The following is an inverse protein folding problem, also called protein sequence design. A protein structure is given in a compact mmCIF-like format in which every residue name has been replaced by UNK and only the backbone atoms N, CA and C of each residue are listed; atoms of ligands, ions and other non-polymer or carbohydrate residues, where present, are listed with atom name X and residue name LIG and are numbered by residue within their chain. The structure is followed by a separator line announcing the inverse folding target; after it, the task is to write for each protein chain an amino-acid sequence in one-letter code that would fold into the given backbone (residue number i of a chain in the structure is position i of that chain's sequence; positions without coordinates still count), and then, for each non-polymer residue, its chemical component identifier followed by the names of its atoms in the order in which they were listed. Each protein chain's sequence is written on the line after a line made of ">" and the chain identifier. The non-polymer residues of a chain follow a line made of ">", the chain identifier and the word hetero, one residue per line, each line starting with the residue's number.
data_IF_307327894089
#
_entry.id   IF_307327894089
#
_cell.length_a   1.000
_cell.length_b   1.000
_cell.length_c   1.000
_cell.angle_alpha   90.00
_cell.angle_beta   90.00
_cell.angle_gamma   90.00
#
_symmetry.space_group_name_H-M   'P 1'
#
loop_
_entity.id
_entity.type
_entity.pdbx_description
1 polymer ?
#
# COMPACT_ATOMS: atom_id res chain seq x y z
N UNK A 1 -31.50 -39.31 -17.98
CA UNK A 1 -30.57 -39.62 -16.64
C UNK A 1 -30.18 -37.88 -16.83
N UNK A 2 -30.43 -37.60 -15.88
CA UNK A 2 -29.50 -35.73 -15.44
C UNK A 2 -28.19 -36.28 -15.73
N UNK A 3 -26.93 -35.33 -16.04
CA UNK A 3 -25.57 -35.45 -15.91
C UNK A 3 -25.43 -34.83 -14.56
N UNK A 4 -24.60 -35.29 -13.62
CA UNK A 4 -24.19 -34.51 -12.58
C UNK A 4 -23.56 -33.18 -12.59
N UNK A 5 -24.23 -32.20 -11.64
CA UNK A 5 -23.69 -30.88 -11.76
C UNK A 5 -22.36 -31.04 -11.39
N UNK A 6 -21.44 -30.08 -11.78
CA UNK A 6 -20.08 -29.77 -11.53
C UNK A 6 -19.70 -29.69 -10.26
N UNK A 7 -18.71 -29.76 -9.80
CA UNK A 7 -18.07 -29.30 -8.52
C UNK A 7 -17.92 -27.61 -8.60
N UNK A 8 -17.81 -27.42 -7.13
CA UNK A 8 -17.78 -25.67 -7.20
C UNK A 8 -16.34 -25.79 -8.29
N UNK A 9 -16.20 -24.77 -8.82
CA UNK A 9 -14.95 -24.06 -9.85
C UNK A 9 -14.65 -24.80 -10.44
N UNK A 10 -15.38 -25.79 -10.86
CA UNK A 10 -14.95 -26.47 -12.25
C UNK A 10 -16.24 -26.10 -13.43
N UNK A 11 -15.68 -25.53 -14.54
CA UNK A 11 -15.98 -25.17 -15.96
C UNK A 11 -16.29 -26.18 -16.46
N UNK A 12 -17.16 -26.24 -18.00
CA UNK A 12 -17.15 -27.50 -18.47
C UNK A 12 -16.93 -26.70 -19.92
N UNK A 13 -16.25 -26.97 -20.52
CA UNK A 13 -16.09 -26.70 -22.01
C UNK A 13 -17.09 -26.90 -23.20
N UNK A 14 -17.25 -26.67 -24.00
CA UNK A 14 -17.87 -26.79 -25.14
C UNK A 14 -18.30 -28.29 -25.75
N UNK A 15 -16.43 -28.79 -25.22
CA UNK A 15 -16.33 -29.94 -25.79
C UNK A 15 -17.05 -31.25 -24.49
N UNK A 16 -17.34 -30.78 -23.59
CA UNK A 16 -17.70 -31.65 -22.19
C UNK A 16 -16.15 -32.33 -21.25
N UNK A 17 -15.36 -31.13 -21.44
CA UNK A 17 -14.20 -31.08 -20.57
C UNK A 17 -14.62 -30.52 -19.56
N UNK A 18 -14.00 -30.99 -18.42
CA UNK A 18 -13.75 -29.97 -16.78
C UNK A 18 -12.46 -29.90 -16.95
N UNK A 19 -12.32 -28.02 -16.68
CA UNK A 19 -11.33 -27.10 -16.26
C UNK A 19 -11.12 -26.89 -15.38
N UNK A 20 -10.43 -26.59 -13.88
CA UNK A 20 -10.57 -25.60 -13.07
C UNK A 20 -9.65 -24.27 -13.71
N UNK A 21 -10.88 -23.30 -13.54
CA UNK A 21 -10.35 -21.94 -13.95
C UNK A 21 -9.17 -21.80 -12.61
N UNK A 22 -7.93 -21.96 -13.25
CA UNK A 22 -6.79 -21.18 -12.24
C UNK A 22 -6.60 -19.56 -12.47
N UNK A 23 -6.86 -19.46 -10.61
CA UNK A 23 -6.93 -17.92 -10.42
C UNK A 23 -5.36 -17.38 -11.09
N UNK A 24 -4.94 -16.20 -11.64
CA UNK A 24 -3.84 -15.69 -11.53
C UNK A 24 -3.77 -15.34 -10.43
N UNK A 25 -1.95 -15.31 -10.50
CA UNK A 25 -1.50 -14.42 -9.32
C UNK A 25 -1.99 -13.21 -8.74
N UNK A 26 -2.44 -12.61 -10.29
CA UNK A 26 -2.36 -11.05 -10.08
C UNK A 26 -4.25 -11.24 -8.74
N UNK A 27 -4.98 -12.01 -9.34
CA UNK A 27 -6.17 -12.55 -8.61
C UNK A 27 -6.26 -12.80 -7.58
N UNK A 28 -5.29 -14.33 -7.41
CA UNK A 28 -4.83 -14.50 -5.70
C UNK A 28 -4.45 -13.36 -4.85
N UNK A 29 -3.84 -12.45 -5.44
CA UNK A 29 -3.38 -11.40 -4.56
C UNK A 29 -4.58 -10.59 -4.65
N UNK A 30 -5.05 -10.04 -5.51
CA UNK A 30 -6.09 -9.08 -5.55
C UNK A 30 -7.18 -9.87 -4.15
N UNK A 31 -7.66 -11.00 -4.22
CA UNK A 31 -8.51 -11.63 -3.27
C UNK A 31 -8.10 -11.57 -1.83
N UNK A 32 -6.70 -11.58 -1.72
CA UNK A 32 -6.12 -11.67 -0.41
C UNK A 32 -6.01 -10.07 0.16
N UNK A 33 -6.25 -9.44 -0.75
CA UNK A 33 -6.02 -7.68 -0.29
C UNK A 33 -6.86 -7.53 0.08
N UNK A 34 -8.78 -7.82 -0.63
CA UNK A 34 -9.65 -7.44 -0.73
C UNK A 34 -10.43 -8.34 0.95
N UNK A 35 -9.85 -9.95 1.23
CA UNK A 35 -10.66 -10.60 2.38
C UNK A 35 -10.47 -10.47 3.66
N UNK A 36 -9.07 -9.87 3.92
CA UNK A 36 -8.67 -9.47 5.34
C UNK A 36 -9.32 -8.22 5.96
N UNK A 37 -9.53 -8.11 6.49
CA UNK A 37 -10.02 -6.70 7.84
C UNK A 37 -9.86 -6.67 9.11
N UNK A 38 -9.78 -5.88 9.90
CA UNK A 38 -9.47 -5.40 10.56
C UNK A 38 -9.40 -6.71 11.68
N UNK A 39 -10.60 -7.20 12.25
CA UNK A 39 -10.56 -8.32 12.94
C UNK A 39 -10.34 -9.15 12.50
N UNK A 40 -9.14 -9.37 11.43
CA UNK A 40 -8.62 -10.98 11.13
C UNK A 40 -7.32 -11.15 11.60
N UNK A 41 -6.85 -9.57 12.18
CA UNK A 41 -5.42 -9.16 11.96
C UNK A 41 -4.82 -9.36 13.64
N UNK A 42 -3.69 -10.42 13.39
CA UNK A 42 -3.04 -10.96 14.91
C UNK A 42 -2.64 -8.79 15.65
N UNK A 43 -2.68 -9.01 16.95
CA UNK A 43 -2.11 -8.23 17.55
C UNK A 43 -0.83 -7.32 16.77
N UNK A 44 -0.27 -8.16 17.38
CA UNK A 44 1.64 -7.90 16.78
C UNK A 44 1.68 -7.19 15.67
N UNK A 45 0.65 -7.53 14.81
CA UNK A 45 1.05 -6.90 13.67
C UNK A 45 0.01 -5.41 13.40
N UNK A 46 -0.84 -5.43 13.96
CA UNK A 46 -1.63 -4.06 14.69
C UNK A 46 -0.38 -3.37 15.28
N UNK A 47 0.30 -3.57 16.08
CA UNK A 47 1.55 -3.12 16.59
C UNK A 47 2.49 -2.20 16.13
N UNK A 48 2.71 -3.70 15.44
CA UNK A 48 4.06 -2.79 14.22
C UNK A 48 3.54 -1.87 13.25
N UNK A 49 1.99 -1.99 12.92
CA UNK A 49 0.95 -1.23 11.79
C UNK A 49 1.55 0.49 12.42
N UNK A 50 1.60 0.72 14.32
CA UNK A 50 1.24 1.69 14.80
C UNK A 50 2.30 2.03 14.88
N UNK A 51 3.51 1.43 15.10
CA UNK A 51 4.87 1.65 15.22
C UNK A 51 5.51 2.19 13.87
N UNK A 52 4.54 1.72 12.70
CA UNK A 52 5.29 2.28 11.34
C UNK A 52 5.04 3.86 11.09
N UNK A 53 3.86 4.08 11.62
CA UNK A 53 2.87 5.38 11.23
C UNK A 53 3.86 6.14 12.17
N UNK A 54 4.06 6.16 13.54
CA UNK A 54 4.70 6.81 14.59
C UNK A 54 6.24 7.26 13.75
N UNK A 55 7.20 6.29 13.46
CA UNK A 55 8.25 6.01 13.04
C UNK A 55 8.26 7.42 11.16
N UNK A 56 7.48 7.09 10.52
CA UNK A 56 7.28 7.64 9.21
C UNK A 56 6.75 9.06 9.58
N UNK A 57 6.17 9.63 10.95
CA UNK A 57 5.90 10.52 11.02
C UNK A 57 6.89 11.68 11.82
N UNK A 58 7.89 10.76 12.06
CA UNK A 58 8.81 11.34 13.12
C UNK A 58 10.37 11.35 12.21
N UNK A 59 10.15 10.23 11.28
CA UNK A 59 11.41 10.53 9.90
C UNK A 59 11.02 11.90 9.11
N UNK A 60 9.36 11.96 8.46
CA UNK A 60 8.87 12.91 7.79
C UNK A 60 9.23 14.19 8.72
N UNK A 61 8.72 14.80 10.21
CA UNK A 61 9.57 15.87 11.15
C UNK A 61 10.39 16.38 10.87
N UNK A 62 11.94 15.51 10.60
CA UNK A 62 13.43 15.62 10.46
C UNK A 62 13.31 16.02 8.77
N UNK A 63 12.51 15.39 7.88
CA UNK A 63 13.51 15.81 6.75
C UNK A 63 12.21 16.55 5.66
N UNK A 64 11.01 17.62 6.43
CA UNK A 64 10.15 18.34 6.88
C UNK A 64 10.87 19.68 5.70
N UNK A 65 12.23 20.15 6.34
CA UNK A 65 13.18 21.23 5.95
C UNK A 65 14.18 20.82 5.13
N UNK A 66 14.36 19.79 4.40
CA UNK A 66 15.16 19.20 3.62
C UNK A 66 14.79 20.04 2.19
N UNK A 67 15.92 20.28 1.56
CA UNK A 67 15.97 20.87 -0.07
C UNK A 67 14.65 19.72 -0.69
N UNK A 68 15.23 18.76 -0.89
CA UNK A 68 14.46 18.02 -1.64
C UNK A 68 13.01 17.78 -1.47
N UNK A 69 12.56 17.96 0.01
CA UNK A 69 11.33 17.94 0.78
C UNK A 69 10.47 19.15 0.15
N UNK A 70 10.99 20.80 -0.01
CA UNK A 70 11.08 21.74 -0.46
C UNK A 70 10.37 21.49 -1.42
N UNK A 71 11.45 21.51 -2.31
CA UNK A 71 11.13 21.44 -4.23
C UNK A 71 9.74 20.59 -4.31
N UNK A 72 9.82 19.36 -3.78
CA UNK A 72 8.72 18.60 -4.49
C UNK A 72 7.46 19.43 -3.67
N UNK A 73 7.64 19.96 -2.68
CA UNK A 73 5.89 19.86 -2.22
C UNK A 73 5.72 21.46 -3.04
N UNK A 74 6.69 22.82 -2.84
CA UNK A 74 6.22 23.70 -4.06
C UNK A 74 5.58 23.41 -5.11
N UNK A 75 6.15 22.45 -5.82
CA UNK A 75 5.92 21.84 -7.00
C UNK A 75 4.75 21.47 -7.12
N UNK A 76 4.10 20.22 -6.35
CA UNK A 76 2.68 19.95 -6.12
C UNK A 76 1.60 21.33 -5.39
N UNK A 77 1.76 22.16 -4.89
CA UNK A 77 1.13 23.63 -4.16
C UNK A 77 1.38 24.33 -6.03
N UNK A 78 1.84 24.09 -6.77
CA UNK A 78 2.20 25.14 -8.20
C UNK A 78 1.32 24.27 -9.08
N UNK A 79 1.11 23.11 -9.02
CA UNK A 79 0.20 22.35 -10.29
C UNK A 79 -1.35 22.63 -9.43
N UNK A 80 -1.69 22.34 -7.92
CA UNK A 80 -2.67 22.66 -7.36
C UNK A 80 -3.93 21.14 -7.49
N UNK A 81 -4.94 21.45 -7.70
CA UNK A 81 -6.12 20.49 -7.94
C UNK A 81 -7.28 20.43 -6.53
N UNK A 82 -7.73 19.44 -7.04
CA UNK A 82 -9.02 18.88 -5.95
C UNK A 82 -8.31 18.36 -4.36
N UNK A 83 -8.96 19.34 -3.74
CA UNK A 83 -8.05 19.15 -2.18
C UNK A 83 -9.13 18.07 -1.47
N UNK A 84 -8.52 17.03 -1.32
CA UNK A 84 -8.66 15.56 -0.85
C UNK A 84 -7.73 15.22 0.30
N UNK A 85 -6.71 15.53 0.26
CA UNK A 85 -5.77 15.38 1.74
C UNK A 85 -4.52 16.48 1.99
N UNK A 86 -3.72 16.15 3.50
CA UNK A 86 -3.33 16.96 4.08
C UNK A 86 -1.83 17.04 3.58
N UNK A 87 -1.09 17.87 3.32
CA UNK A 87 0.53 17.53 3.73
C UNK A 87 0.70 17.92 5.44
N UNK A 88 1.58 16.75 5.18
CA UNK A 88 2.30 17.13 7.13
C UNK A 88 2.94 18.20 7.40
N UNK A 89 2.90 18.81 8.41
CA UNK A 89 3.88 19.78 8.77
C UNK A 89 3.53 21.20 8.24
N UNK A 90 2.07 21.47 7.27
CA UNK A 90 1.98 22.38 6.39
C UNK A 90 0.74 22.84 7.05
N UNK A 91 0.68 24.07 6.86
CA UNK A 91 -0.65 24.65 7.36
C UNK A 91 -1.34 25.48 6.11
N UNK A 92 -1.10 24.88 4.53
CA UNK A 92 -1.64 25.04 3.49
C UNK A 92 -2.37 24.49 3.06
N UNK A 93 -3.41 24.69 1.59
CA UNK A 93 -3.96 23.78 1.69
C UNK A 93 -4.13 22.57 1.59
N UNK A 94 -5.01 21.48 1.11
CA UNK A 94 -5.16 19.70 0.82
C UNK A 94 -5.12 20.03 -0.60
N UNK A 95 -4.53 18.82 -1.06
CA UNK A 95 -3.99 18.65 -2.19
C UNK A 95 -4.46 17.46 -2.87
N UNK A 96 -4.77 17.06 -4.11
CA UNK A 96 -4.97 15.63 -4.36
C UNK A 96 -4.20 14.62 -3.86
N UNK A 97 -5.06 13.47 -3.91
CA UNK A 97 -4.34 12.38 -2.76
C UNK A 97 -3.50 11.85 -3.17
N UNK A 98 -2.81 11.62 -4.31
CA UNK A 98 -2.09 11.18 -5.01
C UNK A 98 -0.59 12.11 -4.69
N UNK A 99 -0.64 13.44 -4.79
CA UNK A 99 -0.16 14.76 -4.73
C UNK A 99 0.42 14.73 -3.27
N UNK A 100 -0.20 14.73 -2.33
CA UNK A 100 -0.39 14.66 -1.09
C UNK A 100 0.44 13.62 -0.46
N UNK A 101 -0.14 12.39 -0.76
CA UNK A 101 0.87 10.83 -0.88
C UNK A 101 2.20 10.97 -0.88
N UNK A 102 2.90 11.67 -2.13
CA UNK A 102 3.85 11.80 -2.75
C UNK A 102 4.86 12.35 -1.81
N UNK A 103 4.08 13.83 -1.57
CA UNK A 103 4.65 14.90 -0.82
C UNK A 103 4.92 14.16 0.55
N UNK A 104 4.20 13.78 1.50
CA UNK A 104 4.65 13.01 2.72
C UNK A 104 5.48 11.85 2.63
N UNK A 105 5.71 10.86 1.64
CA UNK A 105 6.98 9.48 1.32
C UNK A 105 7.41 10.62 1.34
N UNK A 106 8.16 11.85 0.56
CA UNK A 106 9.06 12.66 0.18
C UNK A 106 9.94 13.01 1.81
N UNK A 107 9.23 13.64 1.78
CA UNK A 107 9.44 14.31 3.45
C UNK A 107 10.32 13.31 4.80
N UNK A 108 9.45 12.39 4.82
CA UNK A 108 10.10 10.98 5.42
C UNK A 108 11.51 10.28 4.94
N UNK A 109 11.54 9.88 3.38
CA UNK A 109 12.14 9.73 2.94
C UNK A 109 14.10 10.42 2.60
N UNK A 110 13.66 11.80 2.60
CA UNK A 110 14.83 12.55 3.03
C UNK A 110 15.69 12.70 3.89
N UNK A 111 15.08 12.38 5.14
CA UNK A 111 15.53 12.09 6.60
C UNK A 111 16.09 11.30 6.77
N UNK A 112 15.60 9.45 5.81
CA UNK A 112 16.37 8.43 5.81
C UNK A 112 16.02 7.63 6.96
N UNK A 113 15.56 8.15 7.99
CA UNK A 113 15.38 7.68 9.57
C UNK A 113 14.15 6.86 9.70
N UNK A 114 13.69 6.76 9.32
CA UNK A 114 12.44 5.81 8.91
C UNK A 114 12.78 4.32 9.11
N UNK A 115 11.89 3.47 8.93
CA UNK A 115 12.14 2.01 9.36
C UNK A 115 12.46 1.39 8.03
N UNK A 116 13.26 0.38 8.30
CA UNK A 116 14.30 -0.69 7.11
C UNK A 116 13.42 -1.83 7.14
N UNK A 117 13.11 -2.26 6.48
CA UNK A 117 12.53 -3.77 6.31
C UNK A 117 14.31 -4.51 5.89
N UNK A 118 14.85 -5.34 6.80
CA UNK A 118 16.13 -5.74 6.26
C UNK A 118 16.31 -6.89 5.90
N UNK A 119 14.74 -7.48 5.54
CA UNK A 119 15.21 -9.09 5.01
C UNK A 119 14.92 -8.60 3.49
N UNK A 120 14.23 -7.79 2.83
CA UNK A 120 14.09 -7.06 1.92
C UNK A 120 14.47 -6.12 1.07
N UNK A 121 15.22 -5.01 2.38
CA UNK A 121 16.44 -4.46 1.89
C UNK A 121 15.52 -3.34 1.51
N UNK A 122 14.17 -2.67 1.69
CA UNK A 122 13.06 -1.81 1.30
C UNK A 122 12.57 -1.03 2.53
N UNK A 123 12.85 0.18 2.03
CA UNK A 123 11.92 1.03 3.11
C UNK A 123 10.35 1.33 2.54
N UNK A 124 9.58 0.19 2.96
CA UNK A 124 7.95 0.00 2.28
C UNK A 124 6.90 1.07 3.45
N UNK A 125 7.49 0.91 4.53
CA UNK A 125 6.53 1.12 5.26
C UNK A 125 6.36 3.23 4.99
N UNK A 126 6.91 3.67 5.13
CA UNK A 126 6.92 5.07 4.45
C UNK A 126 5.84 5.27 3.32
N UNK A 127 6.51 4.71 1.93
CA UNK A 127 5.28 4.98 1.45
C UNK A 127 3.78 4.01 1.12
N UNK A 128 3.61 3.21 2.17
CA UNK A 128 2.48 2.74 3.07
C UNK A 128 1.55 3.59 3.67
N UNK A 129 2.48 4.30 4.96
CA UNK A 129 1.63 4.71 5.53
C UNK A 129 1.50 6.10 5.18
N UNK A 130 2.15 6.95 4.08
CA UNK A 130 1.83 8.49 3.54
C UNK A 130 0.38 8.42 2.92
N UNK A 131 0.36 7.38 2.04
CA UNK A 131 -0.88 6.67 1.24
C UNK A 131 -1.72 6.36 1.86
N UNK A 132 -1.63 5.54 2.77
CA UNK A 132 -3.05 4.83 3.32
C UNK A 132 -3.51 6.67 4.46
N UNK A 133 -2.92 7.24 5.51
CA UNK A 133 -3.21 8.07 5.92
C UNK A 133 -3.53 9.30 4.72
N UNK A 134 -3.00 9.51 3.67
CA UNK A 134 -3.76 10.35 2.62
C UNK A 134 -5.18 9.74 2.01
N UNK A 135 -5.32 8.31 1.83
CA UNK A 135 -6.62 8.09 1.08
C UNK A 135 -7.60 7.90 2.44
N UNK A 136 -7.24 7.69 3.85
CA UNK A 136 -8.16 8.00 5.27
C UNK A 136 -8.73 9.47 5.38
N UNK A 137 -7.95 10.02 4.72
CA UNK A 137 -8.60 11.58 4.88
C UNK A 137 -9.28 11.72 3.94
N UNK A 138 -9.24 11.48 2.38
CA UNK A 138 -9.92 11.64 1.24
C UNK A 138 -11.42 10.68 1.65
N UNK A 139 -11.63 9.46 2.21
CA UNK A 139 -12.69 8.37 2.27
C UNK A 139 -13.14 8.63 3.73
N UNK A 140 -12.78 9.44 4.65
CA UNK A 140 -13.10 9.47 5.63
C UNK A 140 -12.83 7.58 6.51
N UNK A 141 -11.77 7.02 6.87
CA UNK A 141 -11.91 5.96 7.47
C UNK A 141 -11.42 6.27 8.17
N UNK A 142 -11.65 5.02 9.41
CA UNK A 142 -10.92 4.69 11.02
C UNK A 142 -9.78 4.77 10.96
N UNK A 143 -9.26 4.86 11.78
CA UNK A 143 -7.77 4.19 12.57
C UNK A 143 -7.36 2.84 12.52
N UNK A 144 -8.35 1.73 12.50
CA UNK A 144 -8.70 0.52 12.25
C UNK A 144 -8.67 0.39 10.85
N UNK A 145 -8.93 0.32 9.67
CA UNK A 145 -8.83 0.52 8.50
C UNK A 145 -7.40 1.14 7.88
N UNK A 146 -7.04 1.85 8.64
CA UNK A 146 -5.73 2.42 8.17
C UNK A 146 -4.68 1.33 9.16
N UNK A 147 -4.66 0.65 9.90
CA UNK A 147 -3.86 -0.20 10.55
C UNK A 147 -3.51 -1.75 9.42
N UNK A 148 -5.00 -1.91 9.19
CA UNK A 148 -5.33 -2.88 8.36
C UNK A 148 -4.80 -3.06 7.25
N UNK A 149 -5.32 -1.33 6.32
CA UNK A 149 -4.49 -1.20 4.93
C UNK A 149 -2.85 -1.50 5.47
N UNK A 150 -2.16 -0.69 5.84
CA UNK A 150 -0.62 -0.79 6.46
C UNK A 150 -0.36 -2.17 6.65
N UNK A 151 -0.55 -3.13 7.44
CA UNK A 151 -0.38 -4.56 7.49
C UNK A 151 -0.64 -5.46 6.19
N UNK A 152 -1.38 -5.08 5.55
CA UNK A 152 -2.38 -5.68 4.54
C UNK A 152 -1.26 -5.92 3.13
N UNK A 153 -0.93 -4.04 2.89
CA UNK A 153 0.11 -3.46 2.05
C UNK A 153 1.61 -4.21 2.56
N UNK A 154 2.00 -4.28 3.72
CA UNK A 154 3.60 -4.54 4.31
C UNK A 154 3.65 -6.42 3.64
N UNK A 155 2.46 -7.29 3.92
CA UNK A 155 2.69 -8.48 3.77
C UNK A 155 2.39 -8.71 2.17
N UNK A 156 1.90 -7.59 1.47
CA UNK A 156 1.80 -7.99 0.03
C UNK A 156 3.11 -7.25 -0.35
N UNK A 157 3.59 -6.30 0.01
CA UNK A 157 5.13 -5.79 -0.54
C UNK A 157 6.18 -7.03 -0.09
N UNK A 158 6.11 -7.84 0.79
CA UNK A 158 6.75 -8.78 1.44
C UNK A 158 6.89 -9.82 0.14
N UNK A 159 5.95 -10.51 -0.06
CA UNK A 159 5.37 -11.76 -0.54
C UNK A 159 6.35 -11.15 -1.97
N UNK A 160 5.90 -10.11 -2.64
CA UNK A 160 6.45 -10.13 -3.81
C UNK A 160 8.14 -9.68 -3.62
N UNK A 161 8.41 -9.57 -2.76
CA UNK A 161 10.14 -9.77 -2.29
C UNK A 161 10.71 -10.79 -2.53
N UNK A 162 10.13 -11.41 -1.65
CA UNK A 162 10.25 -13.32 -1.21
C UNK A 162 10.24 -14.05 -2.78
N UNK A 163 9.29 -13.43 -4.16
CA UNK A 163 9.17 -14.22 -5.21
C UNK A 163 10.46 -13.50 -6.28
N UNK A 164 10.59 -12.18 -5.72
CA UNK A 164 12.10 -11.84 -6.87
C UNK A 164 13.29 -12.19 -5.77
N UNK A 165 13.77 -12.74 -4.72
CA UNK A 165 14.35 -13.44 -4.30
C UNK A 165 15.05 -15.01 -4.28
N UNK A 166 13.57 -15.65 -5.01
CA UNK A 166 13.48 -16.96 -5.49
C UNK A 166 14.62 -17.01 -6.96
N UNK A 167 14.80 -15.63 -7.56
CA UNK A 167 15.52 -16.10 -8.79
C UNK A 167 16.46 -15.23 -8.77
N UNK A 168 17.38 -14.16 -7.92
CA UNK A 168 18.34 -13.60 -8.29
C UNK A 168 19.58 -13.62 -6.77
N UNK A 169 20.42 -14.34 -6.96
CA UNK A 169 21.81 -14.26 -6.58
C UNK A 169 22.41 -13.02 -7.15
N UNK A 170 21.94 -12.05 -6.58
CA UNK A 170 22.34 -10.34 -6.59
C UNK A 170 22.75 -9.83 -5.08
N UNK A 171 23.48 -10.03 -4.76
CA UNK A 171 24.48 -9.54 -3.40
C UNK A 171 25.65 -8.69 -3.77
N UNK A 172 25.23 -7.62 -5.34
CA UNK A 172 26.53 -7.09 -5.52
C UNK A 172 26.25 -6.56 -6.78
N UNK A 173 24.96 -5.50 -6.76
CA UNK A 173 24.96 -3.89 -7.90
C UNK A 173 24.18 -3.67 -6.98
N UNK A 174 25.10 -2.12 -6.15
CA UNK A 174 24.39 -1.12 -5.56
C UNK A 174 23.71 -0.40 -6.58
N UNK A 175 22.18 -0.75 -6.38
CA UNK A 175 20.97 -0.38 -7.23
C UNK A 175 20.14 0.19 -5.94
N UNK A 176 20.33 1.47 -6.06
CA UNK A 176 19.05 2.31 -5.42
C UNK A 176 18.60 2.58 -6.96
N UNK A 177 17.51 1.83 -7.21
CA UNK A 177 16.27 1.85 -8.19
C UNK A 177 15.21 2.64 -7.61
N UNK A 178 14.59 3.45 -8.87
CA UNK A 178 13.39 4.42 -8.44
C UNK A 178 12.58 3.84 -8.16
N UNK A 179 11.79 3.21 -7.22
CA UNK A 179 10.87 2.22 -6.28
C UNK A 179 9.53 2.60 -6.85
N UNK A 180 9.40 0.96 -7.94
CA UNK A 180 8.12 1.02 -8.90
C UNK A 180 6.66 0.54 -7.86
N UNK A 181 7.16 1.29 -6.42
CA UNK A 181 6.10 0.36 -5.31
C UNK A 181 4.86 1.79 -5.39
N UNK A 182 4.81 2.99 -6.04
CA UNK A 182 3.77 3.97 -5.95
C UNK A 182 2.54 3.43 -6.63
N UNK A 183 2.79 2.17 -7.90
CA UNK A 183 1.85 1.78 -8.46
C UNK A 183 1.10 0.72 -7.65
N UNK A 184 1.17 0.27 -7.03
CA UNK A 184 0.64 -0.87 -6.04
C UNK A 184 -0.19 -0.29 -4.96
N UNK A 185 0.04 0.64 -4.28
CA UNK A 185 -0.53 1.54 -3.19
C UNK A 185 -1.35 2.37 -3.53
N UNK A 186 -1.81 2.94 -4.79
CA UNK A 186 -2.58 2.63 -5.51
C UNK A 186 -3.83 2.09 -6.04
N UNK A 187 -3.34 0.76 -5.86
CA UNK A 187 -3.97 -0.80 -6.00
C UNK A 187 -5.02 -1.16 -5.07
N UNK A 188 -4.18 -1.09 -3.83
CA UNK A 188 -4.87 -1.42 -2.08
C UNK A 188 -5.30 -0.30 -1.82
N UNK A 189 -5.22 0.88 -1.96
CA UNK A 189 -6.14 1.57 -1.57
C UNK A 189 -7.35 1.98 -2.30
N UNK A 190 -7.74 1.72 -3.49
CA UNK A 190 -8.97 1.03 -4.15
C UNK A 190 -9.69 -0.03 -3.79
N UNK A 191 -8.76 -0.99 -3.43
CA UNK A 191 -9.46 -2.27 -2.74
C UNK A 191 -10.49 -2.06 -1.80
N UNK A 192 -10.11 -1.16 -0.18
CA UNK A 192 -10.55 -0.94 0.57
C UNK A 192 -11.90 0.11 0.01
N UNK A 193 -12.11 1.14 -0.81
CA UNK A 193 -13.20 2.02 -1.13
C UNK A 193 -14.33 1.11 -1.87
N UNK A 194 -14.03 -0.13 -2.33
CA UNK A 194 -15.06 -1.21 -2.77
C UNK A 194 -15.62 -2.06 -2.12
N UNK A 195 -15.46 -2.25 -0.80
CA UNK A 195 -16.23 -2.49 0.42
C UNK A 195 -17.84 -1.82 0.29
N UNK A 196 -18.53 -1.94 -0.23
CA UNK A 196 -19.87 -1.15 -0.12
C UNK A 196 -20.11 -0.54 2.10
N UNK A 197 -20.16 -0.06 2.21
CA UNK A 197 -20.31 0.49 3.76
C UNK A 197 -21.09 -0.63 3.77
N UNK A 198 -20.31 -0.98 5.16
CA UNK A 198 -21.42 -1.31 6.30
C UNK A 198 -21.59 -0.62 7.15
N UNK A 199 -23.09 0.23 6.86
CA UNK A 199 -23.68 1.18 7.79
C UNK A 199 -23.74 0.54 8.96
N UNK A 200 -23.68 0.42 9.73
CA UNK A 200 -24.09 0.03 11.33
C UNK A 200 -23.80 1.20 12.12
#
# INVERSE_FOLDING_TARGET
>A
MASPSPPPGAEMDSSGNLYWTRMTLAGELAEFLTRVGPADLPQQAVDHAAMLIASTLASAALGAGIESSLIIRDLARERGGVAEASLWLDAGPKLPVAEAAQVNAVMSDAAASDDSDLRNIVHAGTTLVASALAMAERTAANGEDVLAAIVVGYEAAGNRSAARSAGSTSARLGVCGPSPHGAIVRSCAGAFTSQPARLK
#
